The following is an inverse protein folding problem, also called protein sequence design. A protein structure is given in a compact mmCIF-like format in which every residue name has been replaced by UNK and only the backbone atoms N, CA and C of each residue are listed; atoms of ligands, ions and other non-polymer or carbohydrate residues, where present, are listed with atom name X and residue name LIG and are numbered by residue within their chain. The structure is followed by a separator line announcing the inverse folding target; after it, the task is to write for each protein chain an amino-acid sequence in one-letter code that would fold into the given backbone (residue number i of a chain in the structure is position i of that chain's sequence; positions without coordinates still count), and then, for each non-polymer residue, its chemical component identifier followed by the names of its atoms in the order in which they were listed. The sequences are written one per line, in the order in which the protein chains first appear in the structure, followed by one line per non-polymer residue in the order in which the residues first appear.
data_IF_043281690963
#
_entry.id   IF_043281690963
#
_cell.length_a   1.000
_cell.length_b   1.000
_cell.length_c   1.000
_cell.angle_alpha   90.00
_cell.angle_beta   90.00
_cell.angle_gamma   90.00
#
_symmetry.space_group_name_H-M   'P 1'
#
loop_
_entity.id
_entity.type
_entity.pdbx_description
1 polymer ?
#
# COMPACT_ATOMS: atom_id res chain seq x y z
N UNK A 1 -5.55 -16.50 -28.86
CA UNK A 1 -4.60 -16.95 -27.77
C UNK A 1 -5.19 -16.25 -26.58
N UNK A 2 -5.65 -17.27 -25.69
CA UNK A 2 -6.35 -17.23 -24.71
C UNK A 2 -6.00 -16.42 -23.56
N UNK A 3 -6.20 -15.04 -23.01
CA UNK A 3 -5.61 -14.28 -21.67
C UNK A 3 -5.84 -15.11 -20.62
N UNK A 4 -5.06 -15.87 -20.38
CA UNK A 4 -4.91 -16.46 -18.96
C UNK A 4 -4.84 -14.67 -17.87
N UNK A 5 -6.42 -14.54 -17.46
CA UNK A 5 -6.19 -13.91 -16.37
C UNK A 5 -6.04 -15.00 -15.38
N UNK A 6 -5.43 -15.27 -14.68
CA UNK A 6 -5.65 -16.08 -14.11
C UNK A 6 -6.12 -15.65 -12.57
N UNK A 7 -7.13 -15.56 -12.29
CA UNK A 7 -7.91 -15.99 -11.06
C UNK A 7 -7.61 -16.94 -10.25
N UNK A 8 -6.54 -17.45 -9.67
CA UNK A 8 -5.93 -18.69 -8.89
C UNK A 8 -6.51 -18.83 -7.89
N UNK A 9 -8.10 -19.70 -8.17
CA UNK A 9 -8.75 -19.99 -7.44
C UNK A 9 -8.36 -21.38 -6.55
N UNK A 10 -7.36 -20.83 -6.07
CA UNK A 10 -6.90 -22.04 -5.42
C UNK A 10 -6.79 -22.25 -3.87
N UNK A 11 -7.57 -23.25 -3.56
CA UNK A 11 -7.57 -24.04 -2.56
C UNK A 11 -5.99 -25.03 -1.88
N UNK A 12 -5.50 -24.10 -0.95
CA UNK A 12 -3.94 -24.42 -0.68
C UNK A 12 -3.75 -24.35 0.64
N UNK A 13 -3.85 -25.44 1.67
CA UNK A 13 -3.59 -24.74 2.82
C UNK A 13 -1.91 -24.18 2.93
N UNK A 14 -1.84 -23.37 3.72
CA UNK A 14 -1.37 -22.42 4.28
C UNK A 14 0.47 -22.14 3.75
N UNK A 15 1.00 -22.93 3.63
CA UNK A 15 2.40 -23.69 3.68
C UNK A 15 2.66 -23.25 1.54
N UNK A 16 1.90 -22.92 1.16
CA UNK A 16 2.07 -22.94 -0.20
C UNK A 16 2.07 -21.53 -1.07
N UNK A 17 1.90 -20.75 -0.42
CA UNK A 17 1.86 -19.08 -1.22
C UNK A 17 3.36 -18.88 -1.74
N UNK A 18 4.39 -19.19 -0.87
CA UNK A 18 5.73 -18.87 -1.34
C UNK A 18 6.25 -19.80 -2.83
N UNK A 19 5.49 -21.22 -3.27
CA UNK A 19 5.97 -21.96 -4.11
C UNK A 19 5.00 -21.41 -5.60
N UNK A 20 3.49 -20.80 -5.20
CA UNK A 20 2.65 -20.50 -6.28
C UNK A 20 3.33 -18.74 -6.89
N UNK A 21 3.89 -17.89 -5.67
CA UNK A 21 4.27 -16.77 -5.93
C UNK A 21 5.52 -16.44 -6.34
N UNK A 22 6.38 -18.10 -6.35
CA UNK A 22 7.45 -17.96 -7.09
C UNK A 22 6.77 -18.32 -8.66
N UNK A 23 6.10 -19.20 -8.80
CA UNK A 23 5.66 -19.52 -10.23
C UNK A 23 5.18 -18.19 -11.07
N UNK A 24 4.24 -17.31 -10.31
CA UNK A 24 3.81 -16.21 -10.78
C UNK A 24 4.62 -15.03 -11.41
N UNK A 25 5.99 -15.13 -9.97
CA UNK A 25 6.98 -14.21 -9.88
C UNK A 25 8.17 -14.34 -11.87
N UNK A 26 7.89 -15.56 -12.19
CA UNK A 26 8.62 -16.02 -13.14
C UNK A 26 7.78 -15.45 -14.56
N UNK A 27 6.75 -15.62 -14.20
CA UNK A 27 6.11 -14.54 -15.46
C UNK A 27 5.74 -12.97 -15.56
N UNK A 28 5.99 -12.86 -14.17
CA UNK A 28 5.82 -11.16 -14.11
C UNK A 28 6.52 -11.03 -12.16
N UNK A 29 7.51 -10.58 -12.26
CA UNK A 29 8.20 -10.32 -11.01
C UNK A 29 7.98 -8.96 -10.55
N UNK A 30 7.07 -8.04 -10.94
CA UNK A 30 6.57 -6.84 -10.41
C UNK A 30 5.31 -6.73 -10.20
N UNK A 31 4.77 -8.76 -9.78
CA UNK A 31 3.15 -8.23 -9.70
C UNK A 31 2.15 -7.23 -10.22
N UNK A 32 2.33 -6.15 -10.87
CA UNK A 32 1.72 -4.82 -10.73
C UNK A 32 0.12 -5.07 -11.72
N UNK A 33 0.59 -6.48 -12.23
CA UNK A 33 -1.07 -6.98 -12.80
C UNK A 33 -1.71 -8.58 -12.31
N UNK A 34 -1.52 -8.72 -10.60
CA UNK A 34 -1.71 -9.63 -10.54
C UNK A 34 -2.65 -9.17 -9.19
N UNK A 35 -3.65 -9.78 -9.00
CA UNK A 35 -4.89 -9.13 -8.04
C UNK A 35 -4.28 -10.84 -7.03
N UNK A 36 -3.82 -10.42 -5.71
CA UNK A 36 -4.12 -12.00 -4.45
C UNK A 36 -5.13 -11.88 -3.84
N UNK A 37 -5.86 -13.41 -3.84
CA UNK A 37 -6.49 -13.53 -3.36
C UNK A 37 -6.20 -14.75 -2.59
N UNK A 38 -5.94 -14.90 -0.99
CA UNK A 38 -6.14 -15.74 -0.41
C UNK A 38 -7.34 -16.53 0.14
N UNK A 39 -7.73 -17.71 -0.19
CA UNK A 39 -8.99 -18.63 -0.18
C UNK A 39 -8.76 -19.29 1.01
N UNK A 40 -9.88 -20.18 2.06
CA UNK A 40 -9.97 -20.89 2.96
C UNK A 40 -9.45 -19.88 4.12
N UNK A 41 -10.02 -18.60 4.61
CA UNK A 41 -9.26 -18.18 5.79
C UNK A 41 -10.28 -18.40 7.07
N UNK A 42 -10.88 -19.01 6.61
CA UNK A 42 -11.58 -19.58 7.84
C UNK A 42 -10.42 -21.13 8.28
N UNK A 43 -9.79 -21.28 7.77
CA UNK A 43 -8.93 -22.90 8.25
C UNK A 43 -7.76 -21.88 8.46
N UNK A 44 -7.68 -20.53 8.41
CA UNK A 44 -6.14 -20.04 8.53
C UNK A 44 -6.42 -19.51 10.34
N UNK A 45 -7.50 -18.53 10.29
CA UNK A 45 -7.57 -17.99 11.45
C UNK A 45 -7.21 -18.44 12.69
N UNK A 46 -7.62 -20.04 12.69
CA UNK A 46 -7.40 -21.33 13.68
C UNK A 46 -5.85 -21.00 14.24
N UNK A 47 -4.52 -20.69 13.29
CA UNK A 47 -3.68 -21.69 13.35
C UNK A 47 -2.64 -20.30 13.77
N UNK A 48 -3.10 -18.89 13.80
CA UNK A 48 -2.50 -18.06 14.45
C UNK A 48 -2.33 -18.04 16.05
N UNK A 49 -0.91 -18.04 16.07
CA UNK A 49 -0.74 -18.06 17.58
C UNK A 49 -0.59 -16.81 18.52
N UNK A 50 -0.34 -16.28 17.52
CA UNK A 50 -0.16 -14.59 18.12
C UNK A 50 -0.64 -13.29 17.07
N UNK A 51 -1.11 -12.09 18.28
CA UNK A 51 -1.58 -10.87 17.21
C UNK A 51 -1.10 -10.86 16.27
N UNK A 52 0.61 -10.90 15.98
CA UNK A 52 1.73 -10.23 15.22
C UNK A 52 1.55 -10.89 13.89
N UNK A 53 0.98 -12.26 14.21
CA UNK A 53 0.89 -13.57 12.98
C UNK A 53 -0.10 -13.05 12.05
N UNK A 54 -1.25 -12.48 12.84
CA UNK A 54 -2.43 -11.69 11.90
C UNK A 54 -2.14 -10.06 11.06
N UNK A 55 -1.35 -9.34 12.12
CA UNK A 55 -0.67 -8.25 11.36
C UNK A 55 -0.14 -8.47 10.16
N UNK A 56 1.05 -9.15 10.04
CA UNK A 56 1.81 -9.84 9.14
C UNK A 56 0.95 -10.69 7.98
N UNK A 57 0.01 -11.27 8.59
CA UNK A 57 -0.93 -11.74 7.31
C UNK A 57 -1.63 -10.76 6.38
N UNK A 58 -2.22 -9.93 7.57
CA UNK A 58 -3.00 -8.82 6.60
C UNK A 58 -2.49 -7.82 6.26
N UNK A 59 -1.18 -7.29 6.44
CA UNK A 59 -0.51 -6.25 5.92
C UNK A 59 0.74 -6.80 5.86
N UNK A 60 1.05 -7.68 4.33
CA UNK A 60 2.33 -8.27 4.59
C UNK A 60 3.45 -7.11 4.45
N UNK A 61 4.65 -7.05 5.01
CA UNK A 61 5.61 -6.07 4.25
C UNK A 61 5.86 -5.53 3.32
N UNK A 62 6.10 -4.51 2.86
CA UNK A 62 6.53 -4.07 1.12
C UNK A 62 7.91 -4.82 0.93
N UNK A 63 8.78 -5.45 1.87
CA UNK A 63 9.96 -6.17 1.14
C UNK A 63 9.45 -7.78 0.98
N UNK A 64 8.10 -8.05 1.77
CA UNK A 64 7.71 -9.93 1.14
C UNK A 64 7.05 -9.70 -0.32
N UNK A 65 6.81 -8.93 -0.83
CA UNK A 65 6.38 -9.16 -2.54
C UNK A 65 7.00 -7.68 -2.95
N UNK A 66 8.16 -7.99 -3.53
CA UNK A 66 8.90 -7.49 -4.27
C UNK A 66 8.63 -6.88 -5.54
N UNK A 67 7.36 -6.74 -5.71
CA UNK A 67 6.28 -6.21 -6.37
C UNK A 67 4.67 -5.13 -5.82
N UNK A 68 4.53 -4.32 -6.97
CA UNK A 68 3.43 -3.77 -6.47
C UNK A 68 2.09 -4.82 -6.87
N UNK A 69 1.56 -5.12 -6.14
CA UNK A 69 0.16 -6.30 -6.14
C UNK A 69 -0.76 -5.18 -6.88
N UNK A 70 -1.58 -5.64 -8.05
CA UNK A 70 -2.77 -4.55 -8.55
C UNK A 70 -3.68 -5.08 -7.02
N UNK A 71 -3.65 -3.47 -6.90
CA UNK A 71 -4.98 -3.07 -5.43
C UNK A 71 -4.15 -2.83 -4.01
N UNK A 72 -2.92 -2.39 -4.19
CA UNK A 72 -1.82 -2.21 -3.27
C UNK A 72 -2.02 -3.24 -2.26
N UNK A 73 -3.19 -4.07 -1.78
CA UNK A 73 -3.07 -5.34 -0.46
C UNK A 73 -4.27 -6.75 -1.35
N UNK A 74 -4.27 -7.58 -1.02
CA UNK A 74 -4.34 -8.94 -0.85
C UNK A 74 -6.03 -8.61 -0.60
N UNK A 75 -6.84 -9.57 -0.98
CA UNK A 75 -8.42 -9.75 -1.02
C UNK A 75 -8.72 -11.27 0.16
N UNK A 76 -9.34 -11.27 0.68
CA UNK A 76 -9.09 -12.21 1.73
C UNK A 76 -10.62 -13.01 1.90
N UNK A 77 -10.71 -14.46 1.52
CA UNK A 77 -12.39 -14.96 1.16
C UNK A 77 -12.04 -16.17 2.03
N UNK A 78 -13.39 -16.97 2.77
CA UNK A 78 -13.95 -18.18 3.13
C UNK A 78 -14.59 -18.57 1.92
N UNK A 79 -13.88 -19.92 1.97
CA UNK A 79 -14.98 -20.70 0.82
C UNK A 79 -15.53 -21.71 1.49
N UNK A 80 -17.16 -21.28 1.45
CA UNK A 80 -17.75 -21.80 1.92
C UNK A 80 -18.08 -23.29 0.57
N UNK A 81 -17.89 -24.49 1.39
CA UNK A 81 -18.02 -25.80 0.82
C UNK A 81 -19.83 -25.73 0.42
N UNK A 82 -20.29 -26.15 -0.52
CA UNK A 82 -21.45 -26.39 -1.20
C UNK A 82 -21.88 -25.85 -2.74
N UNK A 83 -22.73 -26.29 -3.07
CA UNK A 83 -23.34 -26.18 -4.59
C UNK A 83 -24.41 -25.28 -4.29
N UNK A 84 -24.93 -24.40 -5.13
CA UNK A 84 -26.57 -23.81 -5.43
C UNK A 84 -26.65 -24.53 -6.31
N UNK A 85 -28.24 -24.86 -6.20
CA UNK A 85 -29.29 -25.50 -6.84
C UNK A 85 -30.29 -26.35 -5.89
N UNK A 86 -31.41 -27.03 -6.93
CA UNK A 86 -32.58 -27.87 -6.49
C UNK A 86 -32.40 -29.47 -6.20
N UNK A 87 -31.25 -29.37 -6.39
CA UNK A 87 -30.72 -31.13 -6.15
C UNK A 87 -30.28 -31.40 -4.92
N UNK A 88 -30.91 -32.91 -4.64
CA UNK A 88 -30.54 -33.17 -3.28
C UNK A 88 -29.22 -33.00 -2.79
N UNK A 89 -28.25 -32.62 -3.47
CA UNK A 89 -26.72 -32.75 -2.96
C UNK A 89 -26.16 -31.20 -2.87
N UNK A 90 -27.30 -30.07 -2.97
CA UNK A 90 -27.17 -29.00 -2.76
C UNK A 90 -27.73 -28.08 -2.14
N UNK A 91 -26.07 -27.30 -1.36
CA UNK A 91 -26.32 -26.54 -0.10
C UNK A 91 -27.18 -25.20 0.51
N UNK A 92 -26.96 -24.98 -0.81
CA UNK A 92 -27.79 -23.73 -1.24
C UNK A 92 -29.18 -23.57 -1.78
N UNK A 93 -30.68 -23.11 -1.78
CA UNK A 93 -31.62 -23.69 -2.86
C UNK A 93 -31.45 -22.06 -3.77
N UNK A 94 -30.52 -20.59 -3.31
CA UNK A 94 -30.51 -19.97 -4.16
C UNK A 94 -29.05 -19.19 -4.49
N UNK A 95 -28.80 -17.95 -5.24
CA UNK A 95 -27.67 -17.89 -5.05
C UNK A 95 -27.55 -16.74 -4.13
N UNK A 96 -28.99 -16.20 -3.74
CA UNK A 96 -28.91 -15.14 -2.40
C UNK A 96 -28.96 -16.13 -1.23
N UNK A 97 -29.19 -17.02 -1.58
CA UNK A 97 -28.83 -17.57 0.31
C UNK A 97 -27.30 -17.99 0.35
N UNK A 98 -26.84 -18.74 -1.17
CA UNK A 98 -25.33 -18.38 -0.94
C UNK A 98 -24.58 -17.38 -0.50
N UNK A 99 -24.84 -16.02 -1.15
CA UNK A 99 -24.42 -15.00 -0.81
C UNK A 99 -24.54 -14.78 0.83
N UNK A 100 -25.44 -14.69 1.19
CA UNK A 100 -26.31 -14.19 2.81
C UNK A 100 -25.38 -14.96 3.62
N UNK A 101 -25.00 -16.78 3.06
CA UNK A 101 -23.99 -17.74 3.90
C UNK A 101 -22.78 -16.81 4.02
N UNK A 102 -21.97 -16.44 2.71
CA UNK A 102 -20.76 -16.53 2.74
C UNK A 102 -20.85 -14.43 3.54
N UNK A 103 -21.76 -13.84 3.74
CA UNK A 103 -22.10 -12.75 4.35
C UNK A 103 -22.04 -12.97 5.63
N UNK A 104 -22.49 -13.65 6.28
CA UNK A 104 -22.33 -14.56 7.91
C UNK A 104 -21.14 -15.03 8.02
N UNK A 105 -20.46 -15.93 7.19
CA UNK A 105 -18.98 -16.46 7.17
C UNK A 105 -17.84 -14.94 7.16
N UNK A 106 -18.34 -14.42 6.46
CA UNK A 106 -17.45 -13.32 6.52
C UNK A 106 -17.22 -12.35 7.99
N UNK A 107 -18.59 -12.28 7.94
CA UNK A 107 -18.69 -11.58 10.11
C UNK A 107 -18.18 -12.42 10.95
N UNK A 108 -18.11 -13.99 10.91
CA UNK A 108 -17.52 -14.47 11.55
C UNK A 108 -15.93 -14.50 11.96
N UNK A 109 -15.86 -14.78 10.53
CA UNK A 109 -14.27 -14.40 10.22
C UNK A 109 -13.62 -12.95 10.93
N UNK A 110 -14.31 -12.33 10.32
CA UNK A 110 -14.14 -10.86 11.11
C UNK A 110 -14.31 -11.04 12.77
N UNK A 111 -14.86 -11.19 13.23
CA UNK A 111 -14.80 -11.21 14.86
C UNK A 111 -13.81 -12.35 15.19
N UNK A 112 -13.48 -13.48 14.87
CA UNK A 112 -12.47 -14.47 15.04
C UNK A 112 -11.18 -13.56 15.07
N UNK A 113 -10.75 -12.37 14.08
CA UNK A 113 -9.80 -12.47 13.90
C UNK A 113 -9.44 -11.14 14.58
N UNK A 114 -10.66 -10.27 14.96
CA UNK A 114 -10.73 -9.29 16.28
C UNK A 114 -10.33 -9.58 17.55
N UNK A 115 -10.62 -10.95 17.31
CA UNK A 115 -10.26 -11.46 18.60
C UNK A 115 -8.74 -11.42 18.95
N UNK A 116 -8.61 -12.39 17.80
CA UNK A 116 -7.15 -13.38 17.89
C UNK A 116 -5.97 -11.82 17.83
N UNK A 117 -6.48 -10.81 17.90
CA UNK A 117 -5.20 -9.48 17.06
C UNK A 117 -5.59 -8.59 18.81
N UNK A 118 -7.08 -9.12 19.31
CA UNK A 118 -7.01 -8.24 20.52
C UNK A 118 -7.36 -6.48 20.47
N UNK A 119 -7.65 -6.05 19.10
CA UNK A 119 -8.42 -5.15 18.50
C UNK A 119 -9.52 -5.43 17.39
N UNK A 120 -10.44 -3.84 17.62
CA UNK A 120 -10.99 -4.24 16.26
C UNK A 120 -9.98 -3.72 14.99
N UNK A 121 -10.25 -4.21 13.65
CA UNK A 121 -9.91 -3.90 12.28
C UNK A 121 -10.17 -2.38 11.94
N UNK A 122 -8.92 -2.06 11.50
CA UNK A 122 -9.37 -1.03 11.09
C UNK A 122 -10.18 -0.69 9.94
N UNK A 123 -10.68 0.12 9.34
CA UNK A 123 -11.77 0.02 7.98
C UNK A 123 -10.78 -0.39 6.76
N UNK A 124 -10.02 -0.80 6.70
CA UNK A 124 -8.97 -1.08 5.50
C UNK A 124 -8.86 -2.41 5.49
N UNK A 125 -7.82 -3.11 6.80
CA UNK A 125 -8.39 -4.67 6.65
C UNK A 125 -9.36 -5.09 7.03
N UNK A 126 -10.67 -4.63 7.27
CA UNK A 126 -12.27 -4.88 6.87
C UNK A 126 -12.50 -4.73 5.65
N UNK A 127 -12.57 -4.39 4.98
CA UNK A 127 -12.68 -3.67 3.67
C UNK A 127 -12.36 -4.70 2.57
N UNK A 128 -10.80 -4.99 2.88
CA UNK A 128 -10.69 -6.73 2.18
C UNK A 128 -11.01 -7.93 2.19
N UNK A 129 -11.51 -8.09 3.53
CA UNK A 129 -11.88 -9.03 3.87
C UNK A 129 -13.75 -9.26 3.01
N UNK A 130 -14.25 -8.58 3.19
CA UNK A 130 -15.84 -8.56 2.23
C UNK A 130 -15.62 -8.93 1.55
N UNK A 131 -15.11 -10.17 0.81
CA UNK A 131 -15.20 -10.20 -0.61
C UNK A 131 -15.91 -10.28 -1.21
N UNK A 132 -17.34 -10.25 -1.15
CA UNK A 132 -18.62 -10.02 -1.96
C UNK A 132 -18.74 -8.63 -2.80
N UNK A 133 -18.05 -7.79 -1.39
CA UNK A 133 -18.48 -6.54 -1.94
C UNK A 133 -17.31 -5.52 -2.71
N UNK A 134 -16.39 -6.32 -2.67
CA UNK A 134 -15.39 -6.39 -3.68
C UNK A 134 -14.84 -6.61 -5.14
N UNK A 135 -15.79 -7.41 -5.05
CA UNK A 135 -15.77 -8.43 -6.71
C UNK A 135 -16.13 -7.32 -7.94
N UNK A 136 -17.15 -6.60 -7.18
CA UNK A 136 -17.44 -5.32 -8.71
C UNK A 136 -16.23 -4.58 -8.27
N UNK A 137 -15.43 -4.10 -7.44
CA UNK A 137 -13.66 -3.60 -7.59
C UNK A 137 -13.27 -4.68 -8.28
N UNK A 138 -12.42 -5.36 -7.56
CA UNK A 138 -11.68 -6.30 -8.99
C UNK A 138 -11.98 -6.46 -10.34
N UNK A 139 -13.24 -6.80 -10.81
CA UNK A 139 -13.76 -6.76 -11.72
C UNK A 139 -13.07 -5.29 -12.56
N UNK A 140 -13.43 -4.69 -11.61
CA UNK A 140 -13.19 -3.08 -12.68
C UNK A 140 -11.82 -3.11 -12.73
N UNK A 141 -11.21 -3.35 -11.96
CA UNK A 141 -9.56 -3.31 -11.80
C UNK A 141 -9.04 -4.42 -12.71
N UNK A 142 -9.73 -5.71 -13.02
CA UNK A 142 -9.20 -6.31 -13.99
C UNK A 142 -9.51 -6.21 -15.23
N UNK A 143 -10.53 -5.43 -15.43
CA UNK A 143 -11.11 -4.78 -16.72
C UNK A 143 -10.17 -3.27 -16.93
N UNK A 144 -10.29 -3.14 -16.54
CA UNK A 144 -8.99 -1.29 -16.73
C UNK A 144 -8.12 -1.91 -17.59
N UNK A 145 -7.29 -3.04 -16.11
CA UNK A 145 -5.35 -3.63 -17.07
C UNK A 145 -5.82 -4.27 -18.03
N UNK A 146 -6.73 -5.34 -18.46
CA UNK A 146 -6.95 -5.63 -19.27
C UNK A 146 -7.33 -4.95 -20.47
N UNK A 147 -7.68 -3.80 -20.86
CA UNK A 147 -8.13 -2.61 -21.89
C UNK A 147 -7.25 -2.09 -21.93
N UNK A 148 -6.11 -1.50 -20.71
CA UNK A 148 -4.66 -1.20 -21.35
C UNK A 148 -3.63 -2.09 -21.77
N UNK A 149 -3.62 -3.36 -21.44
CA UNK A 149 -2.83 -4.05 -21.74
C UNK A 149 -3.22 -4.53 -23.55
N UNK A 150 -4.20 -4.76 -23.80
CA UNK A 150 -4.74 -5.24 -24.94
C UNK A 150 -4.74 -3.61 -26.13
N UNK A 151 -4.93 -2.35 -25.38
CA UNK A 151 -4.41 -1.35 -25.96
C UNK A 151 -3.05 -0.99 -26.44
N UNK A 152 -2.20 -1.34 -25.99
CA UNK A 152 -0.50 -1.44 -25.67
C UNK A 152 -0.17 -2.63 -26.70
N UNK A 153 -0.63 -3.85 -26.65
CA UNK A 153 -0.09 -4.90 -27.36
C UNK A 153 -0.71 -4.67 -28.88
N UNK A 154 -2.07 -4.25 -29.29
CA UNK A 154 -2.34 -3.37 -30.33
C UNK A 154 -1.80 -2.76 -31.08
N UNK A 155 -1.30 -1.56 -30.33
CA UNK A 155 -0.03 -0.44 -30.21
C UNK A 155 1.07 -0.97 -30.88
N UNK A 156 1.52 -2.04 -30.44
CA UNK A 156 2.56 -2.70 -30.38
C UNK A 156 3.03 -3.43 -32.05
N UNK A 157 1.59 -4.23 -32.22
CA UNK A 157 1.42 -5.07 -33.01
C UNK A 157 1.86 -4.30 -34.52
N UNK A 158 0.76 -3.10 -34.84
CA UNK A 158 0.58 -2.10 -35.34
C UNK A 158 2.19 -0.85 -35.84
N UNK A 159 2.81 -1.05 -34.88
CA UNK A 159 3.83 -0.56 -34.74
C UNK A 159 4.88 -1.64 -35.41
N UNK A 160 4.93 -2.97 -34.91
CA UNK A 160 5.67 -4.13 -35.82
C UNK A 160 5.15 -4.37 -37.16
N UNK A 161 4.05 -4.25 -37.77
CA UNK A 161 3.40 -4.23 -38.95
C UNK A 161 3.90 -3.50 -39.73
N UNK A 162 3.98 -1.76 -39.25
CA UNK A 162 4.37 -0.75 -40.40
C UNK A 162 5.97 -0.40 -40.18
N UNK A 163 6.89 -1.07 -39.38
CA UNK A 163 8.30 -1.14 -39.23
C UNK A 163 8.91 -1.43 -40.60
N UNK A 164 9.97 -0.65 -41.29
CA UNK A 164 10.34 -1.24 -42.15
C UNK A 164 12.26 -0.17 -41.60
N UNK A 165 13.35 -0.61 -42.63
CA UNK A 165 14.44 -0.07 -42.42
C UNK A 165 14.40 1.41 -41.95
N UNK A 166 13.36 2.46 -42.83
CA UNK A 166 13.96 3.95 -42.37
C UNK A 166 13.48 4.21 -41.34
N UNK A 167 12.18 3.55 -40.73
CA UNK A 167 11.25 3.99 -39.89
C UNK A 167 12.21 3.77 -38.62
N UNK A 168 12.98 2.48 -38.66
CA UNK A 168 14.26 1.84 -37.96
C UNK A 168 15.24 2.60 -37.23
N UNK A 169 15.26 3.30 -38.50
CA UNK A 169 16.72 4.33 -38.39
C UNK A 169 16.76 5.47 -37.84
N UNK A 170 15.50 5.69 -37.74
CA UNK A 170 14.68 6.70 -37.27
C UNK A 170 14.47 6.70 -36.06
N UNK A 171 13.57 5.76 -35.30
CA UNK A 171 13.62 5.38 -34.21
C UNK A 171 15.58 5.35 -33.66
N UNK A 172 16.17 4.87 -34.05
CA UNK A 172 17.43 4.55 -33.35
C UNK A 172 17.94 6.28 -33.60
N UNK A 173 18.23 6.94 -34.03
CA UNK A 173 18.18 8.62 -34.39
C UNK A 173 17.51 9.25 -33.08
N UNK A 174 16.16 8.93 -32.62
CA UNK A 174 15.55 9.20 -31.63
C UNK A 174 16.06 8.92 -30.78
N UNK A 175 16.16 7.63 -30.45
CA UNK A 175 16.64 7.15 -29.04
C UNK A 175 17.93 8.13 -28.88
N UNK A 176 19.24 7.85 -30.24
CA UNK A 176 20.34 8.15 -29.36
C UNK A 176 20.37 9.85 -29.08
N UNK A 177 19.48 10.68 -29.58
CA UNK A 177 19.33 12.09 -29.68
C UNK A 177 18.84 12.24 -27.25
N UNK A 178 17.68 11.55 -27.89
CA UNK A 178 17.09 11.46 -26.29
C UNK A 178 18.11 11.08 -25.14
N UNK A 179 19.10 9.98 -25.60
CA UNK A 179 19.85 9.51 -24.61
C UNK A 179 20.96 10.70 -24.58
N UNK A 180 21.75 11.31 -25.32
CA UNK A 180 22.72 12.19 -25.16
C UNK A 180 21.97 13.01 -24.03
N UNK A 181 20.72 13.98 -24.85
CA UNK A 181 20.21 14.87 -24.40
C UNK A 181 20.07 14.64 -22.77
N UNK A 182 19.78 12.91 -22.16
CA UNK A 182 19.58 12.81 -20.71
C UNK A 182 20.80 12.63 -19.93
N UNK A 183 21.70 12.28 -20.75
CA UNK A 183 23.48 11.87 -20.17
C UNK A 183 24.36 13.30 -20.16
N UNK A 184 23.68 14.36 -20.84
CA UNK A 184 23.97 15.76 -20.75
C UNK A 184 23.16 16.48 -19.52
N UNK A 185 21.74 16.21 -19.12
CA UNK A 185 21.43 16.49 -18.24
C UNK A 185 21.75 16.23 -16.86
N UNK A 186 22.50 15.13 -16.87
CA UNK A 186 22.50 14.30 -15.89
C UNK A 186 24.18 14.29 -15.63
N UNK A 187 24.83 14.65 -16.30
CA UNK A 187 26.25 15.58 -15.72
C UNK A 187 26.71 16.79 -15.46
N UNK A 188 25.06 17.39 -16.13
CA UNK A 188 25.30 18.76 -15.35
C UNK A 188 24.53 18.83 -14.05
N UNK A 189 24.05 17.58 -13.44
CA UNK A 189 23.35 17.56 -12.02
C UNK A 189 22.37 17.78 -12.11
N UNK A 190 21.94 17.99 -12.94
CA UNK A 190 19.60 18.47 -13.72
C UNK A 190 19.16 17.19 -13.35
N UNK A 191 18.97 17.24 -12.07
CA UNK A 191 17.79 16.22 -11.22
C UNK A 191 16.27 16.37 -11.26
N UNK A 192 15.89 16.89 -12.48
CA UNK A 192 14.80 17.97 -12.57
C UNK A 192 13.75 16.65 -12.83
N UNK A 193 13.33 16.21 -11.54
CA UNK A 193 12.54 15.06 -11.94
C UNK A 193 10.95 15.26 -12.23
N UNK A 194 10.03 15.04 -13.18
CA UNK A 194 8.67 15.46 -13.57
C UNK A 194 7.93 15.83 -11.89
N UNK A 195 7.36 16.59 -12.28
CA UNK A 195 6.73 16.62 -10.44
C UNK A 195 5.56 16.18 -10.81
N UNK A 196 5.29 16.03 -12.02
CA UNK A 196 3.82 15.32 -12.68
C UNK A 196 3.88 13.40 -12.35
N UNK A 197 4.81 13.23 -12.14
CA UNK A 197 5.84 11.70 -12.19
C UNK A 197 5.79 11.20 -10.94
N UNK A 198 6.75 12.60 -9.65
CA UNK A 198 7.59 12.10 -8.51
C UNK A 198 6.86 13.31 -7.40
N UNK A 199 6.26 13.94 -7.82
CA UNK A 199 5.43 15.22 -6.57
C UNK A 199 4.82 14.67 -6.76
N UNK A 200 4.02 15.43 -5.08
CA UNK A 200 3.19 15.03 -4.36
C UNK A 200 2.54 16.45 -3.92
N UNK A 201 1.34 16.68 -3.76
CA UNK A 201 0.39 17.55 -3.00
C UNK A 201 0.38 17.63 -1.60
N UNK A 202 0.61 18.42 -0.85
CA UNK A 202 -0.01 18.25 0.97
C UNK A 202 -1.14 17.20 1.48
N UNK A 203 -2.05 17.39 0.10
CA UNK A 203 -3.03 15.60 0.34
C UNK A 203 -2.43 14.47 0.38
N UNK A 204 -1.28 14.19 -0.62
CA UNK A 204 -0.77 13.05 -0.84
C UNK A 204 -0.09 12.58 0.54
N UNK A 205 1.14 13.72 0.83
CA UNK A 205 1.67 13.72 1.54
C UNK A 205 1.31 13.30 2.81
N UNK A 206 0.44 13.86 3.25
CA UNK A 206 -0.96 13.45 4.60
C UNK A 206 -1.49 12.25 4.52
N UNK A 207 -1.67 11.47 3.52
CA UNK A 207 -1.93 10.02 3.32
C UNK A 207 -0.87 9.42 3.36
N UNK A 208 -0.04 9.68 2.53
CA UNK A 208 1.18 8.54 3.09
C UNK A 208 2.45 8.56 4.24
N UNK A 209 2.61 9.90 4.64
CA UNK A 209 3.51 9.92 5.55
C UNK A 209 2.43 10.49 7.08
N UNK A 210 1.23 11.02 6.99
CA UNK A 210 0.53 11.29 8.10
C UNK A 210 0.97 13.05 7.67
N UNK A 211 0.02 13.41 9.10
CA UNK A 211 -0.39 15.11 9.29
C UNK A 211 -0.15 15.61 10.32
N UNK A 212 1.27 16.38 10.64
CA UNK A 212 1.64 16.69 11.56
C UNK A 212 0.22 17.29 12.56
N UNK A 213 -0.02 17.03 14.03
CA UNK A 213 -0.92 17.11 14.52
C UNK A 213 -0.29 17.89 16.34
N UNK A 214 -0.79 19.20 16.62
CA UNK A 214 -1.05 19.89 17.86
C UNK A 214 -1.06 18.74 18.73
N UNK A 215 -0.69 19.21 20.51
CA UNK A 215 -1.02 18.66 21.28
C UNK A 215 -2.40 18.58 21.28
N UNK A 216 -3.47 19.51 21.00
CA UNK A 216 -4.39 19.95 21.16
C UNK A 216 -5.19 18.36 20.03
N UNK A 217 -4.39 17.93 19.41
CA UNK A 217 -5.02 16.69 18.40
C UNK A 217 -5.91 17.78 17.14
N UNK A 218 -5.47 19.07 16.75
CA UNK A 218 -5.69 19.92 15.71
C UNK A 218 -4.75 19.82 14.70
N UNK A 219 -5.38 19.42 13.49
CA UNK A 219 -4.09 19.37 12.45
C UNK A 219 -4.24 20.85 11.70
N UNK A 220 -2.93 21.42 11.08
CA UNK A 220 -2.89 22.54 10.36
C UNK A 220 -3.96 22.84 8.99
N UNK A 221 -4.06 23.93 9.34
CA UNK A 221 -5.58 24.32 7.77
C UNK A 221 -4.48 23.95 6.93
N UNK A 222 -5.25 23.13 6.02
CA UNK A 222 -4.48 23.04 4.58
C UNK A 222 -4.46 24.36 3.52
N UNK A 223 -5.18 25.24 3.63
CA UNK A 223 -5.34 26.24 3.15
C UNK A 223 -4.20 27.21 3.71
N UNK A 224 -3.49 27.36 5.17
CA UNK A 224 -2.40 28.22 5.20
C UNK A 224 -1.17 27.61 4.96
N UNK A 225 -0.89 26.12 4.51
CA UNK A 225 0.58 26.06 4.12
C UNK A 225 0.79 26.33 2.84
N UNK A 226 1.97 27.13 2.19
CA UNK A 226 2.34 27.61 1.18
C UNK A 226 2.35 26.21 0.13
N UNK A 227 1.98 26.40 -1.05
CA UNK A 227 2.06 25.87 -2.18
C UNK A 227 1.22 24.31 -1.48
N UNK A 228 0.24 24.04 -0.94
CA UNK A 228 -0.42 22.88 -0.34
C UNK A 228 -0.52 22.19 -1.93
N UNK A 229 -1.45 22.84 -2.89
CA UNK A 229 -2.09 22.59 -4.15
C UNK A 229 -1.09 21.93 -5.28
N UNK A 230 0.33 22.36 -5.25
CA UNK A 230 1.34 22.09 -5.80
C UNK A 230 1.98 20.76 -5.68
N UNK A 231 2.60 20.12 -6.82
CA UNK A 231 2.89 18.72 -6.98
C UNK A 231 4.47 18.98 -6.64
N UNK A 232 5.13 18.64 -5.45
CA UNK A 232 6.46 19.03 -5.20
C UNK A 232 7.26 17.53 -4.75
N UNK A 233 8.44 17.60 -5.10
CA UNK A 233 9.37 16.81 -4.74
C UNK A 233 10.56 16.97 -4.12
N UNK A 234 11.10 15.84 -3.11
CA UNK A 234 12.60 15.96 -2.38
C UNK A 234 12.51 17.40 -1.44
N UNK A 235 13.79 18.35 -1.84
CA UNK A 235 13.85 19.52 -0.87
C UNK A 235 12.92 20.11 -0.95
N UNK A 236 11.98 20.62 -2.30
CA UNK A 236 10.74 21.21 -2.16
C UNK A 236 9.71 20.45 -1.29
N UNK A 237 9.56 19.58 -1.14
CA UNK A 237 8.46 18.83 -0.52
C UNK A 237 9.11 19.51 1.05
N UNK A 238 10.18 18.67 1.41
CA UNK A 238 10.92 18.54 2.91
C UNK A 238 10.89 19.80 3.57
N UNK A 239 10.79 21.05 2.40
CA UNK A 239 11.16 22.37 3.10
C UNK A 239 9.21 22.83 3.45
N UNK A 240 8.44 22.09 2.79
CA UNK A 240 7.00 22.46 3.18
C UNK A 240 6.49 21.74 4.58
N UNK A 241 6.54 20.26 4.42
CA UNK A 241 7.00 19.54 5.50
C UNK A 241 7.63 20.48 6.98
N UNK A 242 8.66 20.34 6.40
CA UNK A 242 9.30 21.56 7.97
C UNK A 242 9.01 22.88 8.30
N UNK A 243 8.00 23.58 7.19
CA UNK A 243 7.44 24.60 7.74
C UNK A 243 5.85 24.37 8.96
N UNK A 244 5.17 23.02 7.80
CA UNK A 244 4.22 22.57 9.09
C UNK A 244 4.35 22.52 10.65
N UNK A 245 5.52 21.06 10.44
CA UNK A 245 6.09 20.59 11.75
C UNK A 245 6.74 21.94 12.40
N UNK A 246 7.49 23.23 11.87
CA UNK A 246 7.69 24.23 12.65
C UNK A 246 6.45 25.01 13.32
N UNK A 247 5.52 25.12 12.70
CA UNK A 247 4.14 25.63 13.04
C UNK A 247 3.82 24.83 14.24
N UNK A 248 3.22 23.64 13.77
CA UNK A 248 2.35 22.65 15.31
C UNK A 248 3.65 22.98 16.41
N UNK A 249 5.20 23.01 16.34
CA UNK A 249 5.99 22.49 17.48
C UNK A 249 5.89 24.27 17.79
N UNK A 250 5.95 25.00 17.39
CA UNK A 250 5.36 26.63 17.44
C UNK A 250 4.18 26.66 18.67
N UNK A 251 3.16 25.77 18.21
CA UNK A 251 1.81 26.34 19.13
C UNK A 251 1.85 25.29 20.04
N UNK A 252 3.00 24.45 20.13
CA UNK A 252 3.15 23.35 21.96
C UNK A 252 3.71 24.45 22.99
N UNK A 253 2.59 24.83 23.96
CA UNK A 253 2.84 25.68 24.86
C UNK A 253 4.04 24.51 25.76
N UNK A 254 4.95 24.71 26.12
CA UNK A 254 5.89 24.02 27.29
C UNK A 254 5.47 23.91 28.56
N UNK A 255 5.14 22.71 29.07
CA UNK A 255 4.94 22.70 30.58
C UNK A 255 5.96 23.74 31.60
N UNK A 256 5.68 24.82 32.29
CA UNK A 256 6.81 25.05 32.87
C UNK A 256 7.24 24.09 33.83
N UNK A 257 9.13 23.93 33.75
CA UNK A 257 9.46 23.65 34.22
C UNK A 257 9.71 23.55 35.46
N UNK A 258 9.67 23.13 36.62
CA UNK A 258 9.81 23.69 37.78
C UNK A 258 11.00 23.59 38.34
N UNK A 259 11.45 23.99 39.60
CA UNK A 259 13.30 23.87 39.81
C UNK A 259 13.04 22.54 40.39
N UNK A 260 12.57 22.31 40.76
CA UNK A 260 12.70 20.78 41.74
C UNK A 260 12.64 19.50 40.24
N UNK A 261 12.36 19.83 39.01
CA UNK A 261 12.05 18.96 37.79
C UNK A 261 13.49 18.58 37.35
N UNK A 262 13.98 20.12 37.11
CA UNK A 262 15.38 20.89 37.18
C UNK A 262 16.20 20.09 37.99
N UNK A 263 15.98 20.20 39.02
CA UNK A 263 17.07 19.72 40.39
C UNK A 263 17.08 18.08 39.83
N UNK A 264 15.78 17.57 39.79
CA UNK A 264 16.19 15.99 39.74
C UNK A 264 16.83 15.63 38.53
N UNK A 265 16.37 15.98 37.58
CA UNK A 265 17.03 15.70 36.10
C UNK A 265 18.42 15.76 36.08
N UNK A 266 19.01 16.97 36.45
CA UNK A 266 20.19 17.76 36.72
C UNK A 266 20.89 16.16 37.73
N UNK A 267 20.98 15.68 38.61
CA UNK A 267 21.24 14.67 38.98
C UNK A 267 22.00 15.06 40.34
N UNK A 268 22.66 14.73 41.60
CA UNK A 268 23.44 14.90 42.14
C UNK A 268 24.37 13.97 42.14
N UNK A 269 25.45 13.87 41.49
CA UNK A 269 26.41 12.67 41.52
C UNK A 269 27.22 13.06 43.70
N UNK A 270 27.40 11.53 44.16
CA UNK A 270 27.94 11.57 45.79
C UNK A 270 28.87 12.43 45.90
N UNK A 271 29.66 13.31 44.61
CA UNK A 271 31.09 13.68 44.61
C UNK A 271 30.72 15.42 44.63
N UNK A 272 30.25 15.65 43.81
CA UNK A 272 30.59 17.13 43.52
C UNK A 272 28.89 17.85 43.55
N UNK A 273 28.61 18.87 44.47
CA UNK A 273 27.22 20.17 44.50
C UNK A 273 27.28 20.87 43.19
N UNK A 274 27.82 20.32 42.28
CA UNK A 274 27.96 21.64 41.04
C UNK A 274 26.52 20.42 39.52
N UNK A 275 26.09 21.50 39.21
CA UNK A 275 25.06 21.27 38.40
C UNK A 275 25.90 20.37 37.03
N UNK A 276 25.56 19.25 36.58
CA UNK A 276 26.02 18.60 35.26
C UNK A 276 24.96 18.86 34.24
N UNK A 277 25.45 20.27 33.44
CA UNK A 277 25.17 20.70 32.26
C UNK A 277 25.25 19.23 30.96
N UNK A 278 25.59 18.69 31.46
CA UNK A 278 26.18 17.69 30.04
C UNK A 278 24.97 16.69 29.69
N UNK A 279 24.05 16.08 30.64
CA UNK A 279 23.16 15.77 30.67
C UNK A 279 21.66 16.32 29.57
N UNK A 280 22.02 17.39 29.71
CA UNK A 280 20.68 17.98 29.00
C UNK A 280 20.75 18.10 27.44
N UNK A 281 21.88 17.78 26.95
CA UNK A 281 21.76 18.08 25.27
C UNK A 281 22.14 16.49 24.61
N UNK A 282 21.53 15.50 24.85
CA UNK A 282 21.40 14.14 24.46
C UNK A 282 19.97 13.91 24.24
#
# INVERSE_FOLDING_TARGET
MTVSCVVFKFVVPSYFFPALAKAVMQIGPELSRTVVVPTKLDTKIPQFACPSDVEVFLLPPTSTLDGCILGDLPFFTSVLSGRVGSGSHCLYSSNDDFKQAVSFKEMEDVASLEEKLGRPLSKQERNNLVYINNVPLINSLLEKEHRSVTRKLSDVKQELSTLDEAKLKEKGRAFHDMFLTKLSLLLKGTVVAPPDKFGETLSDERVNGGAFVGADGVQFPHKLIPNAGMRLYGGAQYHRAMAEFHFVVGGIKCTPITREEIVNACGVEDIHDETNYSRIAS
#
